data_IF_051056629518
#
_entry.id   IF_051056629518
#
_cell.length_a   1.000
_cell.length_b   1.000
_cell.length_c   1.000
_cell.angle_alpha   90.00
_cell.angle_beta   90.00
_cell.angle_gamma   90.00
#
_symmetry.space_group_name_H-M   'P 1'
#
loop_
_entity.id
_entity.type
_entity.pdbx_description
1 polymer ?
#
# COMPACT_ATOMS: atom_id res chain seq x y z
N UNK A 1 -38.16 -41.26 23.65
CA UNK A 1 -38.76 -41.64 22.11
C UNK A 1 -38.03 -40.56 21.22
N UNK A 2 -37.80 -41.70 19.97
CA UNK A 2 -37.14 -41.44 18.68
C UNK A 2 -37.87 -40.05 17.77
N UNK A 3 -37.55 -39.22 17.57
CA UNK A 3 -37.66 -38.50 16.10
C UNK A 3 -36.79 -38.06 15.49
N UNK A 4 -36.93 -39.25 14.17
CA UNK A 4 -35.47 -39.31 13.21
C UNK A 4 -35.63 -38.36 12.42
N UNK A 5 -34.31 -37.32 12.74
CA UNK A 5 -33.96 -36.66 10.99
C UNK A 5 -33.33 -37.18 10.08
N UNK A 6 -33.92 -36.89 8.64
CA UNK A 6 -33.36 -37.75 7.35
C UNK A 6 -32.02 -36.99 7.01
N UNK A 7 -31.04 -37.53 7.14
CA UNK A 7 -29.88 -36.67 6.36
C UNK A 7 -30.36 -36.79 4.80
N UNK A 8 -30.46 -35.70 4.17
CA UNK A 8 -30.48 -35.77 2.96
C UNK A 8 -28.83 -35.70 2.47
N UNK A 9 -28.32 -36.43 1.85
CA UNK A 9 -27.24 -36.45 1.03
C UNK A 9 -27.01 -35.97 -0.16
N UNK A 10 -26.79 -34.17 -0.21
CA UNK A 10 -26.09 -34.15 -1.49
C UNK A 10 -24.83 -34.58 -2.15
N UNK A 11 -24.49 -35.44 -3.31
CA UNK A 11 -22.99 -36.04 -3.50
C UNK A 11 -22.91 -34.23 -4.03
N UNK A 12 -21.36 -33.84 -3.21
CA UNK A 12 -20.15 -32.46 -3.84
C UNK A 12 -20.38 -34.11 -4.76
N UNK A 13 -20.05 -33.11 -6.54
CA UNK A 13 -19.86 -34.12 -7.52
C UNK A 13 -18.04 -33.42 -7.42
N UNK A 14 -17.39 -33.78 -7.13
CA UNK A 14 -15.65 -33.89 -7.24
C UNK A 14 -15.29 -34.30 -8.84
N UNK A 15 -15.54 -33.18 -9.26
CA UNK A 15 -14.65 -33.84 -10.73
C UNK A 15 -13.57 -34.10 -10.66
N UNK A 16 -12.73 -35.62 -10.16
CA UNK A 16 -11.91 -36.18 -10.33
C UNK A 16 -11.35 -36.67 -11.60
N UNK A 17 -10.85 -35.98 -12.47
CA UNK A 17 -10.75 -36.04 -13.55
C UNK A 17 -8.84 -37.06 -13.89
N UNK A 18 -8.17 -38.17 -13.37
CA UNK A 18 -7.10 -38.38 -13.08
C UNK A 18 -6.93 -39.80 -13.35
N UNK A 19 -7.27 -40.44 -14.26
CA UNK A 19 -6.78 -41.94 -14.32
C UNK A 19 -6.64 -42.67 -15.91
N UNK A 20 -5.52 -42.28 -16.33
CA UNK A 20 -4.57 -43.10 -16.95
C UNK A 20 -5.02 -43.36 -18.95
N UNK A 21 -3.62 -43.50 -19.21
CA UNK A 21 -3.91 -43.66 -21.15
C UNK A 21 -2.71 -43.12 -21.93
N UNK A 22 -2.07 -43.89 -21.61
CA UNK A 22 -0.99 -43.58 -23.05
C UNK A 22 -1.47 -43.65 -24.52
N UNK A 23 -1.09 -42.48 -25.03
CA UNK A 23 -1.22 -42.63 -26.43
C UNK A 23 -0.55 -41.81 -27.10
N UNK A 24 0.37 -41.60 -27.60
CA UNK A 24 1.25 -40.79 -28.11
C UNK A 24 0.73 -40.17 -29.52
N UNK A 25 0.41 -39.07 -28.69
CA UNK A 25 -0.47 -38.29 -29.98
C UNK A 25 -0.38 -36.87 -29.78
N UNK A 26 0.55 -36.16 -30.45
CA UNK A 26 1.33 -34.86 -30.79
C UNK A 26 -0.17 -33.61 -30.51
N UNK A 27 -0.48 -33.52 -29.93
CA UNK A 27 -1.51 -32.27 -29.14
C UNK A 27 -0.40 -31.51 -30.02
N UNK A 28 -0.53 -30.71 -31.07
CA UNK A 28 0.16 -29.73 -31.10
C UNK A 28 0.27 -28.46 -29.76
N UNK A 29 0.93 -28.36 -28.78
CA UNK A 29 0.64 -27.00 -27.76
C UNK A 29 0.65 -25.90 -29.07
N UNK A 30 -0.77 -25.21 -29.10
CA UNK A 30 -1.28 -23.89 -29.77
C UNK A 30 0.07 -23.04 -29.25
N UNK A 31 0.65 -22.55 -29.96
CA UNK A 31 1.95 -21.30 -29.57
C UNK A 31 0.90 -20.31 -29.42
N UNK A 32 0.84 -20.07 -28.04
CA UNK A 32 1.38 -18.65 -28.03
C UNK A 32 0.38 -17.54 -28.36
N UNK A 33 -0.62 -17.61 -28.26
CA UNK A 33 -1.20 -16.13 -28.71
C UNK A 33 -0.94 -15.13 -27.42
N UNK A 34 -0.32 -13.98 -28.33
CA UNK A 34 0.54 -12.39 -28.16
C UNK A 34 -0.51 -11.84 -27.12
N UNK A 35 -0.29 -10.94 -26.24
CA UNK A 35 -0.85 -10.46 -25.27
C UNK A 35 -0.57 -8.81 -25.12
N UNK A 36 -1.61 -8.24 -25.17
CA UNK A 36 -1.47 -6.57 -25.21
C UNK A 36 -1.53 -5.84 -23.75
N UNK A 37 -0.13 -5.77 -22.61
CA UNK A 37 -0.41 -4.56 -21.74
C UNK A 37 -0.52 -3.63 -21.99
N UNK A 38 -1.70 -3.02 -21.55
CA UNK A 38 -2.60 -1.38 -21.43
C UNK A 38 -2.09 -1.05 -20.11
N UNK A 39 -0.98 -0.03 -19.93
CA UNK A 39 -0.92 0.39 -18.48
C UNK A 39 -0.74 1.88 -18.55
N UNK A 40 0.12 2.18 -17.34
CA UNK A 40 0.34 3.64 -17.00
C UNK A 40 1.47 3.98 -16.04
N UNK A 41 2.37 4.62 -16.34
CA UNK A 41 3.33 5.23 -15.63
C UNK A 41 2.74 6.30 -14.75
N UNK A 42 2.74 5.84 -13.48
CA UNK A 42 1.50 7.49 -12.50
C UNK A 42 2.53 7.45 -11.22
N UNK A 43 2.87 8.90 -11.10
CA UNK A 43 3.22 9.63 -9.73
C UNK A 43 2.44 10.87 -10.19
N UNK A 44 1.37 11.17 -10.80
CA UNK A 44 0.74 11.53 -11.27
C UNK A 44 1.12 11.69 -13.30
N UNK A 45 0.91 11.54 -14.18
CA UNK A 45 0.67 11.24 -15.32
C UNK A 45 2.59 11.44 -15.73
N UNK A 46 3.16 10.77 -16.15
CA UNK A 46 4.60 10.77 -16.37
C UNK A 46 4.55 10.57 -17.95
N UNK A 47 4.80 11.55 -18.50
CA UNK A 47 4.61 11.51 -20.20
C UNK A 47 6.16 11.41 -20.77
N UNK A 48 6.05 10.70 -21.82
CA UNK A 48 7.28 10.44 -22.53
C UNK A 48 8.46 9.18 -21.87
N UNK A 49 7.82 8.35 -20.87
CA UNK A 49 8.06 7.34 -20.28
C UNK A 49 9.12 6.35 -21.29
N UNK A 50 9.55 5.30 -21.23
CA UNK A 50 10.39 4.53 -21.93
C UNK A 50 9.47 3.05 -21.19
N UNK A 51 8.52 2.26 -21.31
CA UNK A 51 8.75 1.12 -20.55
C UNK A 51 9.43 -0.19 -20.85
N UNK A 52 10.25 -1.40 -20.44
CA UNK A 52 10.78 -2.35 -20.98
C UNK A 52 10.21 -3.15 -19.80
N UNK A 53 10.28 -4.32 -20.40
CA UNK A 53 9.48 -5.81 -20.16
C UNK A 53 11.42 -6.52 -19.63
N UNK A 54 11.36 -7.36 -18.17
CA UNK A 54 12.55 -8.19 -18.03
C UNK A 54 11.71 -9.28 -16.84
N UNK A 55 12.66 -10.85 -17.29
CA UNK A 55 12.49 -11.42 -16.02
C UNK A 55 14.10 -11.92 -15.79
N UNK A 56 13.95 -12.32 -14.20
CA UNK A 56 15.15 -12.11 -13.55
C UNK A 56 16.05 -11.49 -14.03
N UNK A 57 16.10 -10.36 -13.97
CA UNK A 57 16.99 -8.98 -14.31
C UNK A 57 17.59 -8.84 -15.44
N UNK A 58 17.09 -9.92 -16.38
CA UNK A 58 17.15 -9.79 -18.08
C UNK A 58 16.66 -9.35 -18.52
N UNK A 59 16.79 -8.71 -19.69
CA UNK A 59 15.45 -7.96 -20.86
C UNK A 59 15.04 -8.77 -21.34
N UNK A 60 13.61 -9.08 -21.36
CA UNK A 60 12.89 -9.76 -22.36
C UNK A 60 12.94 -9.77 -23.80
N UNK A 61 13.18 -10.96 -24.39
CA UNK A 61 13.30 -10.37 -25.74
C UNK A 61 12.48 -11.20 -26.27
N UNK A 62 11.92 -10.43 -27.31
CA UNK A 62 10.70 -11.30 -29.03
C UNK A 62 11.65 -12.17 -29.41
N UNK A 63 10.74 -12.80 -30.32
CA UNK A 63 11.35 -14.14 -31.45
C UNK A 63 12.65 -13.75 -31.97
N UNK A 64 12.76 -12.08 -32.62
CA UNK A 64 13.68 -11.86 -33.13
C UNK A 64 15.16 -11.72 -32.61
N UNK A 65 14.89 -11.52 -30.99
CA UNK A 65 15.77 -11.38 -30.35
C UNK A 65 16.21 -9.77 -29.90
N UNK A 66 15.16 -8.91 -30.32
CA UNK A 66 15.08 -8.02 -29.97
C UNK A 66 13.97 -7.40 -28.66
N UNK A 67 14.42 -6.46 -27.62
CA UNK A 67 14.60 -6.07 -26.68
C UNK A 67 12.82 -5.58 -26.60
N UNK A 68 11.98 -6.32 -25.36
CA UNK A 68 10.63 -6.00 -25.76
C UNK A 68 10.18 -4.88 -24.53
N UNK A 69 9.90 -3.48 -25.59
CA UNK A 69 9.47 -2.06 -25.11
C UNK A 69 8.91 -1.74 -25.66
N UNK A 70 7.86 -0.64 -25.00
CA UNK A 70 6.85 0.22 -25.83
C UNK A 70 7.03 1.16 -26.23
N UNK A 71 6.93 2.00 -26.84
CA UNK A 71 7.15 3.74 -27.41
C UNK A 71 6.68 4.09 -26.31
N UNK A 72 7.00 5.37 -25.65
CA UNK A 72 6.97 6.67 -25.28
C UNK A 72 5.78 6.61 -24.82
N UNK A 73 5.01 6.98 -22.94
CA UNK A 73 4.27 6.75 -23.00
C UNK A 73 3.77 8.24 -23.04
N UNK A 74 1.91 8.36 -23.18
CA UNK A 74 1.44 9.36 -23.61
C UNK A 74 1.18 10.87 -22.76
N UNK A 75 0.36 11.95 -22.87
CA UNK A 75 0.70 13.03 -22.42
C UNK A 75 -0.10 12.52 -20.76
N UNK A 76 -1.33 11.45 -20.60
CA UNK A 76 -1.17 10.84 -19.96
C UNK A 76 -0.87 9.79 -19.01
N UNK A 77 0.63 9.42 -19.38
CA UNK A 77 1.23 8.79 -18.92
C UNK A 77 1.11 7.44 -19.31
N UNK A 78 -0.09 6.60 -20.10
CA UNK A 78 -0.08 5.72 -20.74
C UNK A 78 0.68 4.71 -21.59
N UNK A 79 1.06 3.28 -21.62
CA UNK A 79 1.37 2.79 -22.46
C UNK A 79 0.79 1.83 -23.16
N UNK A 80 1.48 1.15 -24.24
CA UNK A 80 0.56 -0.25 -24.94
C UNK A 80 2.09 -1.06 -25.00
N UNK A 81 1.60 -2.32 -24.78
CA UNK A 81 3.03 -3.01 -25.14
C UNK A 81 2.54 -4.52 -25.37
N UNK A 82 3.22 -5.13 -26.64
CA UNK A 82 2.41 -6.59 -26.70
C UNK A 82 3.59 -7.61 -26.31
N UNK A 83 2.95 -8.87 -25.65
CA UNK A 83 4.14 -9.39 -24.87
C UNK A 83 3.65 -10.43 -26.03
N UNK A 84 4.95 -11.56 -26.72
CA UNK A 84 4.91 -13.25 -26.62
C UNK A 84 3.97 -13.54 -25.78
N UNK A 85 3.14 -14.78 -26.11
CA UNK A 85 2.57 -16.49 -25.30
C UNK A 85 3.38 -17.14 -24.85
N UNK A 86 4.84 -17.24 -25.38
CA UNK A 86 6.10 -17.88 -25.42
C UNK A 86 6.95 -17.02 -24.60
N UNK A 87 6.89 -16.36 -23.14
CA UNK A 87 7.44 -15.74 -22.76
C UNK A 87 8.49 -16.89 -22.06
N UNK A 88 9.48 -16.51 -21.34
CA UNK A 88 10.48 -17.26 -20.66
C UNK A 88 9.74 -17.59 -19.15
N UNK A 89 9.89 -18.68 -18.60
CA UNK A 89 9.41 -18.75 -17.30
C UNK A 89 10.55 -17.96 -16.30
N UNK A 90 9.60 -17.03 -15.31
CA UNK A 90 10.46 -16.60 -14.76
C UNK A 90 9.24 -15.30 -13.76
N UNK A 91 10.00 -14.79 -13.25
CA UNK A 91 9.45 -13.24 -12.39
C UNK A 91 9.60 -11.91 -13.68
N UNK A 92 8.16 -11.53 -13.98
CA UNK A 92 8.15 -10.31 -15.18
C UNK A 92 8.29 -9.02 -14.30
N UNK A 93 8.92 -8.34 -14.87
CA UNK A 93 8.98 -6.70 -14.39
C UNK A 93 9.34 -6.12 -15.53
N UNK A 94 8.27 -4.51 -14.80
CA UNK A 94 8.60 -3.52 -15.96
C UNK A 94 9.18 -2.88 -15.06
N UNK A 95 10.12 -1.87 -15.81
CA UNK A 95 11.10 -1.00 -15.59
C UNK A 95 10.39 0.52 -16.90
N UNK A 96 10.37 1.26 -16.15
CA UNK A 96 10.03 2.79 -16.57
C UNK A 96 10.89 3.59 -16.91
N UNK A 97 11.34 4.51 -17.73
CA UNK A 97 12.48 5.23 -17.87
C UNK A 97 11.85 6.35 -18.50
N UNK A 98 12.42 7.33 -17.68
CA UNK A 98 12.12 8.97 -18.67
C UNK A 98 13.80 9.76 -18.06
N UNK A 99 14.47 10.07 -19.32
CA UNK A 99 15.53 10.62 -18.91
C UNK A 99 16.68 10.05 -17.88
N UNK A 100 17.43 10.30 -17.01
CA UNK A 100 18.59 9.87 -16.46
C UNK A 100 18.10 9.08 -14.83
N UNK A 101 17.24 10.48 -14.74
CA UNK A 101 16.75 10.66 -13.39
C UNK A 101 15.84 9.33 -12.53
N UNK A 102 14.80 9.18 -13.62
CA UNK A 102 13.26 8.73 -13.01
C UNK A 102 13.22 7.66 -14.09
N UNK A 103 13.61 6.18 -13.24
CA UNK A 103 13.60 5.09 -13.06
C UNK A 103 12.33 4.35 -12.25
N UNK A 104 11.38 4.04 -12.81
CA UNK A 104 10.26 3.00 -11.69
C UNK A 104 10.09 1.52 -12.00
N UNK A 105 10.10 1.15 -11.32
CA UNK A 105 9.70 -0.38 -11.68
C UNK A 105 8.87 -0.79 -10.62
N UNK A 106 7.92 -2.03 -11.55
CA UNK A 106 6.75 -2.72 -10.77
C UNK A 106 6.74 -4.33 -11.37
N UNK A 107 6.69 -5.23 -9.96
CA UNK A 107 6.67 -6.60 -10.42
C UNK A 107 5.76 -7.06 -10.48
N UNK A 108 5.09 -7.81 -12.01
CA UNK A 108 4.16 -8.18 -12.38
C UNK A 108 3.37 -9.34 -11.49
N UNK A 109 4.35 -10.56 -11.65
CA UNK A 109 4.20 -11.88 -10.86
C UNK A 109 5.01 -12.89 -12.06
N UNK A 110 4.41 -14.08 -12.29
CA UNK A 110 4.50 -15.16 -12.81
C UNK A 110 3.91 -14.75 -14.33
N UNK A 111 5.04 -15.53 -15.40
CA UNK A 111 4.88 -15.13 -16.97
C UNK A 111 3.23 -15.70 -16.94
N UNK A 112 3.46 -17.06 -16.50
CA UNK A 112 2.43 -17.61 -16.55
C UNK A 112 0.99 -16.93 -16.35
N UNK A 113 1.00 -16.37 -15.27
CA UNK A 113 0.01 -15.56 -14.49
C UNK A 113 -0.58 -14.33 -15.14
N UNK A 114 0.57 -14.03 -15.77
CA UNK A 114 0.37 -12.40 -16.28
C UNK A 114 -0.18 -12.86 -17.56
N UNK A 115 -0.08 -13.86 -18.43
CA UNK A 115 -0.64 -14.37 -19.94
C UNK A 115 -2.24 -14.56 -19.31
N UNK A 116 -2.44 -15.39 -18.39
CA UNK A 116 -3.84 -15.97 -17.84
C UNK A 116 -4.61 -14.55 -17.72
N UNK A 117 -4.19 -13.22 -17.30
CA UNK A 117 -4.80 -12.11 -16.81
C UNK A 117 -5.68 -11.95 -17.99
N UNK A 118 -4.87 -11.51 -19.07
CA UNK A 118 -5.63 -11.45 -20.33
C UNK A 118 -7.41 -11.23 -20.50
N UNK A 119 -8.21 -10.57 -20.72
CA UNK A 119 -9.11 -10.79 -21.44
C UNK A 119 -9.56 -11.34 -22.60
N UNK A 120 -10.83 -11.61 -22.98
CA UNK A 120 -11.09 -12.03 -24.28
C UNK A 120 -11.05 -11.71 -25.74
N UNK A 121 -10.47 -10.37 -25.36
CA UNK A 121 -9.69 -9.51 -26.39
C UNK A 121 -8.44 -9.72 -26.31
N UNK A 122 -7.29 -10.40 -25.88
CA UNK A 122 -6.56 -10.37 -25.75
C UNK A 122 -5.16 -9.48 -24.67
N UNK A 123 -6.21 -8.77 -24.04
CA UNK A 123 -5.78 -7.33 -23.26
C UNK A 123 -5.42 -7.53 -21.60
N UNK A 124 -4.47 -7.31 -20.93
CA UNK A 124 -4.10 -7.09 -19.61
C UNK A 124 -4.67 -5.66 -19.12
N UNK A 125 -5.35 -5.43 -18.12
CA UNK A 125 -5.96 -4.41 -17.65
C UNK A 125 -5.43 -4.36 -16.47
N UNK A 126 -5.40 -3.27 -15.80
CA UNK A 126 -5.23 -2.73 -14.14
C UNK A 126 -6.09 -2.90 -13.54
N UNK A 127 -7.46 -3.23 -14.11
CA UNK A 127 -8.02 -3.96 -13.19
C UNK A 127 -8.37 -5.33 -12.73
N UNK A 128 -7.45 -6.08 -14.04
CA UNK A 128 -6.98 -7.51 -13.46
C UNK A 128 -5.52 -7.61 -13.13
N UNK A 129 -4.76 -7.02 -13.46
CA UNK A 129 -3.31 -6.98 -13.27
C UNK A 129 -3.04 -5.25 -12.50
N UNK A 130 -3.50 -4.92 -11.15
CA UNK A 130 -2.95 -3.85 -11.32
C UNK A 130 -1.46 -3.02 -11.17
N UNK A 131 -0.61 -4.12 -11.02
CA UNK A 131 0.75 -3.86 -11.54
C UNK A 131 1.26 -3.23 -12.66
N UNK A 132 0.25 -3.32 -13.38
CA UNK A 132 0.86 -2.75 -14.71
C UNK A 132 0.63 -1.39 -14.72
N UNK A 133 0.24 -0.90 -13.31
CA UNK A 133 0.55 0.50 -13.10
C UNK A 133 1.73 0.79 -12.70
N UNK A 134 2.88 1.32 -13.55
CA UNK A 134 4.01 1.72 -12.38
C UNK A 134 4.53 3.07 -11.80
N UNK A 135 3.66 3.11 -10.48
CA UNK A 135 4.33 3.86 -9.40
C UNK A 135 5.40 4.10 -8.80
N UNK A 136 5.30 5.15 -7.84
CA UNK A 136 5.79 5.26 -6.75
C UNK A 136 5.96 4.25 -5.96
N UNK A 137 5.16 3.59 -5.56
CA UNK A 137 4.69 2.25 -5.03
C UNK A 137 5.17 0.98 -5.24
N UNK A 138 4.50 0.56 -6.21
CA UNK A 138 5.06 -0.37 -6.65
C UNK A 138 6.68 -0.80 -7.24
N UNK A 139 7.55 0.41 -7.28
CA UNK A 139 8.67 0.66 -6.98
C UNK A 139 9.53 0.83 -5.66
N UNK A 140 8.45 1.27 -4.82
CA UNK A 140 8.57 0.73 -3.36
C UNK A 140 8.78 -0.61 -3.40
N UNK A 141 7.82 -1.13 -3.23
CA UNK A 141 7.07 -2.73 -2.91
C UNK A 141 8.19 -3.65 -3.60
N UNK A 142 8.45 -3.41 -4.97
CA UNK A 142 9.21 -4.37 -5.85
C UNK A 142 10.82 -3.84 -4.75
N UNK A 143 11.44 -2.86 -4.56
CA UNK A 143 12.54 -3.06 -3.89
C UNK A 143 12.98 -3.46 -2.18
N UNK A 144 11.67 -3.97 -1.83
CA UNK A 144 11.23 -4.36 -0.47
C UNK A 144 11.03 -5.74 -0.68
N UNK A 145 10.83 -6.27 -1.80
CA UNK A 145 11.05 -7.45 -2.22
C UNK A 145 12.25 -8.29 -2.71
N UNK A 146 13.05 -7.34 -2.55
CA UNK A 146 15.02 -7.78 -3.18
C UNK A 146 15.20 -7.91 -1.39
N UNK A 147 15.04 -8.94 -1.21
CA UNK A 147 15.74 -9.65 0.03
C UNK A 147 17.24 -9.71 0.47
N UNK A 148 17.85 -10.13 -0.85
CA UNK A 148 19.09 -10.50 -0.92
C UNK A 148 20.35 -9.52 -1.33
N UNK A 149 19.24 -8.21 -1.98
CA UNK A 149 20.09 -7.22 -2.32
C UNK A 149 20.70 -7.18 -3.83
N UNK A 150 20.66 -8.19 -4.32
CA UNK A 150 21.32 -8.41 -5.89
C UNK A 150 20.32 -7.42 -6.56
N UNK A 151 19.58 -6.99 -6.44
CA UNK A 151 18.94 -5.37 -7.34
C UNK A 151 17.79 -6.18 -8.21
N UNK A 152 17.53 -7.83 -8.22
CA UNK A 152 16.62 -8.47 -8.86
C UNK A 152 15.50 -9.09 -8.07
N UNK A 153 14.14 -8.95 -8.23
CA UNK A 153 13.18 -9.71 -7.29
C UNK A 153 13.39 -10.81 -7.65
N UNK A 154 13.69 -12.51 -7.06
CA UNK A 154 13.16 -13.25 -7.91
C UNK A 154 11.95 -13.89 -7.35
N UNK A 155 11.25 -15.40 -8.32
CA UNK A 155 10.10 -15.54 -7.97
C UNK A 155 9.97 -16.12 -6.41
N UNK A 156 11.21 -16.51 -5.72
CA UNK A 156 11.27 -17.10 -4.23
C UNK A 156 10.54 -15.96 -3.41
N UNK A 157 11.50 -14.71 -3.53
CA UNK A 157 11.65 -13.45 -2.39
C UNK A 157 10.45 -13.12 -2.87
N UNK A 158 9.94 -12.54 -3.98
CA UNK A 158 8.14 -12.43 -4.02
C UNK A 158 6.91 -13.45 -3.54
N UNK A 159 7.67 -14.61 -3.51
CA UNK A 159 6.41 -15.44 -3.09
C UNK A 159 6.79 -14.97 -1.30
N UNK A 160 7.92 -15.36 -0.93
CA UNK A 160 8.41 -14.94 0.81
C UNK A 160 8.25 -13.44 1.24
N UNK A 161 7.87 -12.34 0.03
CA UNK A 161 7.40 -11.19 0.31
C UNK A 161 6.37 -11.18 1.18
N UNK A 162 6.29 -10.31 2.45
CA UNK A 162 5.15 -10.04 3.31
C UNK A 162 4.89 -8.31 2.83
N UNK A 163 4.07 -7.59 2.31
CA UNK A 163 3.93 -6.28 2.16
C UNK A 163 3.87 -5.91 3.32
N UNK A 164 4.68 -4.56 4.03
CA UNK A 164 5.04 -4.08 5.31
C UNK A 164 4.80 -2.44 4.39
N UNK A 165 3.36 -1.95 4.62
CA UNK A 165 2.44 -0.52 4.65
C UNK A 165 3.55 0.73 4.96
N UNK A 166 3.94 0.41 6.15
CA UNK A 166 5.05 1.29 6.79
C UNK A 166 6.16 1.19 6.06
N UNK A 167 6.81 0.46 5.76
CA UNK A 167 8.23 0.68 4.97
C UNK A 167 8.26 1.14 3.58
N UNK A 168 7.12 0.64 3.30
CA UNK A 168 6.59 0.73 1.43
C UNK A 168 6.14 2.58 1.05
N UNK A 169 5.61 2.98 2.31
CA UNK A 169 5.26 4.21 2.14
C UNK A 169 6.54 5.03 2.87
N UNK A 170 7.19 4.87 3.45
CA UNK A 170 8.61 5.30 3.93
C UNK A 170 9.44 5.63 2.56
N UNK A 171 9.27 4.53 1.39
CA UNK A 171 10.28 4.88 0.50
C UNK A 171 9.61 5.22 -0.49
N UNK A 172 7.69 4.97 -0.42
CA UNK A 172 7.43 6.06 -1.66
C UNK A 172 7.44 7.30 -1.43
N UNK A 173 7.60 7.54 -0.34
CA UNK A 173 7.47 9.30 0.14
C UNK A 173 8.85 9.94 -0.16
N UNK A 174 9.82 9.01 -0.58
CA UNK A 174 11.61 9.25 -0.73
C UNK A 174 11.27 9.24 -2.30
N UNK A 175 10.64 8.69 -3.00
CA UNK A 175 10.92 8.25 -4.20
C UNK A 175 9.65 9.76 -4.49
N UNK A 176 8.65 10.27 -4.23
CA UNK A 176 7.70 11.22 -4.48
C UNK A 176 8.16 12.33 -4.32
N UNK A 177 9.11 12.28 -3.20
CA UNK A 177 9.87 13.96 -3.06
C UNK A 177 10.47 13.82 -4.37
N UNK A 178 11.59 13.41 -4.76
CA UNK A 178 12.23 13.42 -5.80
C UNK A 178 11.68 13.45 -7.18
N UNK A 179 10.70 13.17 -7.34
CA UNK A 179 9.85 13.40 -8.74
C UNK A 179 8.76 14.67 -8.68
N UNK A 180 8.29 14.86 -7.58
CA UNK A 180 6.63 15.71 -7.59
C UNK A 180 7.45 17.12 -6.76
N UNK A 181 8.32 17.00 -5.71
CA UNK A 181 8.73 18.00 -4.77
C UNK A 181 9.82 19.04 -5.20
N UNK A 182 10.60 18.71 -6.04
CA UNK A 182 11.98 19.19 -6.66
C UNK A 182 12.84 18.96 -5.89
N UNK A 183 13.06 17.85 -4.82
CA UNK A 183 13.79 17.30 -4.57
C UNK A 183 14.85 16.53 -5.08
N UNK A 184 14.88 16.75 -6.46
CA UNK A 184 16.18 15.86 -7.06
C UNK A 184 17.23 16.04 -6.93
N UNK A 185 17.66 16.93 -6.99
CA UNK A 185 19.08 17.76 -6.59
C UNK A 185 19.51 17.27 -5.53
N UNK A 186 19.00 17.08 -4.78
CA UNK A 186 19.34 16.72 -3.33
C UNK A 186 19.43 15.13 -2.86
N UNK A 187 18.16 14.51 -3.68
CA UNK A 187 18.01 12.98 -3.57
C UNK A 187 18.64 12.43 -5.01
N UNK A 188 18.72 12.21 -5.98
CA UNK A 188 18.99 12.02 -6.98
C UNK A 188 20.64 12.61 -6.95
N UNK A 189 22.16 11.74 -6.94
CA UNK A 189 23.24 12.04 -6.66
C UNK A 189 23.95 11.22 -6.11
N UNK A 190 25.48 11.30 -6.39
CA UNK A 190 26.58 10.29 -5.08
C UNK A 190 26.03 8.71 -5.70
N UNK A 191 25.46 8.31 -4.84
CA UNK A 191 25.12 6.73 -4.72
C UNK A 191 23.89 6.86 -5.36
N UNK A 192 23.20 7.54 -5.74
CA UNK A 192 21.39 7.12 -6.12
C UNK A 192 21.49 8.59 -7.46
N UNK A 193 22.09 7.38 -8.33
CA UNK A 193 21.86 8.07 -9.74
C UNK A 193 20.47 8.29 -10.08
N UNK A 194 19.08 7.22 -9.86
CA UNK A 194 18.12 7.52 -10.53
C UNK A 194 17.11 7.17 -9.33
N UNK A 195 15.69 7.10 -9.43
CA UNK A 195 15.17 7.30 -8.50
C UNK A 195 14.98 5.39 -8.04
N UNK A 196 15.25 4.32 -8.77
CA UNK A 196 15.19 3.61 -8.60
C UNK A 196 16.37 2.94 -7.21
N UNK A 197 17.68 3.66 -7.97
CA UNK A 197 18.44 3.26 -7.03
C UNK A 197 18.64 4.33 -5.56
N UNK A 198 17.77 5.32 -5.60
CA UNK A 198 17.07 6.19 -4.53
C UNK A 198 16.57 5.37 -3.39
N UNK A 199 15.39 4.56 -3.93
CA UNK A 199 14.48 3.39 -3.42
C UNK A 199 15.25 2.43 -2.92
N UNK A 200 16.25 2.05 -3.53
CA UNK A 200 16.62 0.70 -2.80
C UNK A 200 17.47 1.29 -1.60
N UNK A 201 18.23 2.27 -1.59
CA UNK A 201 19.02 3.30 -0.67
C UNK A 201 18.28 3.16 0.39
N UNK A 202 16.82 3.74 0.25
CA UNK A 202 15.79 4.48 1.40
C UNK A 202 15.35 2.70 1.91
N UNK A 203 15.13 1.62 1.34
CA UNK A 203 14.43 0.93 1.53
C UNK A 203 15.57 0.16 2.92
N UNK A 204 16.52 -0.04 2.48
CA UNK A 204 17.88 -0.19 3.13
C UNK A 204 18.18 0.87 4.76
N UNK A 205 17.60 1.96 4.28
CA UNK A 205 18.42 2.41 5.61
C UNK A 205 19.48 3.49 5.26
N UNK A 206 19.65 3.16 4.19
CA UNK A 206 21.67 4.15 3.37
C UNK A 206 21.03 5.16 3.17
N UNK A 207 22.33 6.22 2.78
CA UNK A 207 22.55 7.51 2.48
C UNK A 207 21.48 7.64 1.50
N UNK A 208 20.38 8.87 1.43
CA UNK A 208 20.14 9.02 -0.07
C UNK A 208 20.68 10.21 -0.50
N UNK A 209 21.31 10.17 -1.57
CA UNK A 209 21.75 11.13 -2.83
C UNK A 209 22.48 11.81 -1.84
N UNK A 210 22.93 13.16 -1.86
CA UNK A 210 23.83 14.23 -1.81
C UNK A 210 23.41 14.90 0.37
N UNK A 211 22.35 14.10 0.41
CA UNK A 211 22.09 14.78 1.66
C UNK A 211 22.52 14.00 2.91
N UNK A 212 23.58 12.81 2.59
CA UNK A 212 24.11 12.50 3.95
C UNK A 212 22.84 11.89 5.03
N UNK A 213 21.81 11.94 4.74
CA UNK A 213 20.30 11.57 5.66
C UNK A 213 20.03 9.77 5.46
N UNK A 214 19.45 9.51 6.38
CA UNK A 214 18.67 7.90 6.01
C UNK A 214 17.28 8.56 5.78
N UNK A 215 16.79 7.52 5.40
CA UNK A 215 15.22 7.60 4.82
C UNK A 215 14.39 7.96 6.41
N UNK A 216 14.97 7.53 7.41
CA UNK A 216 14.09 7.77 8.46
C UNK A 216 14.61 9.14 9.22
N UNK A 217 15.76 9.58 9.19
CA UNK A 217 16.45 10.41 9.34
C UNK A 217 15.21 12.23 8.51
N UNK A 218 15.88 11.46 7.24
CA UNK A 218 14.67 12.79 6.09
C UNK A 218 13.35 13.34 6.64
N UNK A 219 12.92 11.76 6.56
CA UNK A 219 11.02 11.66 6.92
C UNK A 219 11.02 12.11 8.39
N UNK A 220 11.97 12.51 9.37
CA UNK A 220 11.86 13.12 10.89
C UNK A 220 11.73 14.44 10.52
N UNK A 221 12.33 15.41 9.58
CA UNK A 221 12.75 16.82 9.30
C UNK A 221 11.13 17.10 8.96
N UNK A 222 10.50 18.09 10.07
CA UNK A 222 9.28 18.85 10.02
C UNK A 222 8.79 19.49 8.68
N UNK A 223 10.28 19.73 7.64
CA UNK A 223 9.82 20.24 5.85
C UNK A 223 9.26 19.54 5.32
N UNK A 224 9.46 17.90 5.82
CA UNK A 224 9.03 17.00 4.67
C UNK A 224 7.49 16.32 5.28
N UNK A 225 7.25 16.90 6.04
CA UNK A 225 5.74 15.93 6.47
C UNK A 225 4.68 16.05 5.47
N UNK A 226 4.56 16.84 4.96
CA UNK A 226 3.56 17.12 4.08
C UNK A 226 3.64 16.47 2.70
N UNK A 227 5.03 15.91 2.29
CA UNK A 227 5.52 14.71 1.30
C UNK A 227 4.87 13.37 1.62
N UNK A 228 4.46 13.05 3.27
CA UNK A 228 4.16 12.25 3.74
C UNK A 228 2.61 11.87 3.41
N UNK A 229 1.99 12.98 3.82
CA UNK A 229 0.71 13.49 3.44
C UNK A 229 0.48 12.97 1.97
N UNK A 230 0.80 13.57 1.13
CA UNK A 230 0.79 13.67 0.15
C UNK A 230 0.67 12.08 -0.57
N UNK A 231 1.39 11.03 -0.21
CA UNK A 231 1.75 10.03 -0.65
C UNK A 231 0.08 8.68 0.00
N UNK A 232 -0.21 9.02 1.23
CA UNK A 232 -1.49 8.53 1.35
C UNK A 232 -2.59 9.21 0.59
N UNK A 233 -2.64 10.11 0.38
CA UNK A 233 -3.56 11.15 -0.37
C UNK A 233 -3.62 10.38 -2.00
N UNK A 234 -2.44 10.13 -2.76
CA UNK A 234 -2.24 9.47 -4.01
C UNK A 234 -2.79 8.08 -3.70
N UNK A 235 -2.43 6.87 -2.75
CA UNK A 235 -2.96 5.78 -2.33
C UNK A 235 -4.62 5.98 -2.52
N UNK A 236 -4.93 6.66 -1.72
CA UNK A 236 -6.42 7.11 -1.78
C UNK A 236 -7.25 7.41 -3.04
N UNK A 237 -6.45 8.43 -3.41
CA UNK A 237 -6.80 8.37 -5.20
C UNK A 237 -7.04 7.54 -6.02
N UNK A 238 -5.78 6.37 -6.09
CA UNK A 238 -5.21 4.98 -6.82
C UNK A 238 -6.81 4.05 -6.44
N UNK A 239 -7.16 3.77 -5.13
CA UNK A 239 -8.04 3.09 -4.62
C UNK A 239 -9.40 3.63 -4.36
N UNK A 240 -9.39 4.95 -5.43
CA UNK A 240 -11.19 5.74 -5.27
C UNK A 240 -11.75 4.26 -6.31
N UNK A 241 -13.10 4.43 -5.69
CA UNK A 241 -14.24 3.88 -6.04
C UNK A 241 -13.89 2.08 -6.09
N UNK A 242 -13.44 1.36 -5.26
CA UNK A 242 -12.98 0.13 -5.03
C UNK A 242 -13.50 0.36 -3.38
N UNK A 243 -14.20 1.23 -2.75
CA UNK A 243 -14.25 1.04 -1.03
C UNK A 243 -15.71 0.35 -1.29
N UNK A 244 -16.00 -0.34 0.05
CA UNK A 244 -17.09 -1.22 -0.06
C UNK A 244 -17.22 -0.36 1.39
N UNK A 245 -18.80 -0.55 1.75
CA UNK A 245 -19.11 0.57 2.79
C UNK A 245 -19.74 -0.85 3.84
N UNK A 246 -19.50 -0.35 5.20
CA UNK A 246 -19.18 -1.18 6.60
C UNK A 246 -20.19 -0.25 7.81
N UNK A 247 -20.75 -1.27 8.84
CA UNK A 247 -20.93 -0.74 9.68
C UNK A 247 -20.15 -1.03 10.77
N UNK A 248 -19.44 -0.16 11.21
CA UNK A 248 -19.01 0.47 12.82
C UNK A 248 -19.51 0.36 14.24
N UNK A 249 -18.89 -0.89 14.64
CA UNK A 249 -19.86 -1.05 15.95
C UNK A 249 -18.47 -0.77 17.09
N UNK A 250 -18.38 -0.03 17.85
CA UNK A 250 -17.02 0.33 19.05
C UNK A 250 -18.25 -0.22 20.25
N UNK A 251 -17.32 -1.02 21.33
CA UNK A 251 -17.84 -1.08 22.77
C UNK A 251 -16.29 -1.00 23.71
N UNK A 252 -16.65 0.70 24.29
CA UNK A 252 -15.60 0.70 25.32
C UNK A 252 -15.57 -0.44 26.69
N UNK A 253 -14.63 -0.92 26.93
CA UNK A 253 -14.07 -1.30 27.51
C UNK A 253 -13.05 -0.95 28.73
N UNK A 254 -12.28 -0.47 28.25
CA UNK A 254 -11.73 0.82 29.15
C UNK A 254 -11.48 1.96 29.21
N UNK A 255 -11.19 3.48 30.15
CA UNK A 255 -10.81 4.67 29.90
C UNK A 255 -10.17 5.02 31.18
N UNK A 256 -9.56 5.94 31.07
CA UNK A 256 -8.51 6.93 31.47
C UNK A 256 -8.76 8.28 31.55
N UNK A 257 -9.55 8.73 32.24
CA UNK A 257 -9.74 10.38 32.26
C UNK A 257 -9.12 10.91 34.04
N UNK A 258 -7.54 11.77 33.55
CA UNK A 258 -7.07 12.15 34.74
C UNK A 258 -7.96 13.31 35.33
N UNK A 259 -7.84 13.52 36.18
CA UNK A 259 -8.49 14.69 36.97
C UNK A 259 -8.08 15.83 36.73
N UNK A 260 -9.11 17.54 36.37
CA UNK A 260 -8.48 18.47 35.89
C UNK A 260 -7.45 19.41 36.24
N UNK A 261 -6.67 19.50 35.42
CA UNK A 261 -5.12 20.41 36.00
C UNK A 261 -5.72 21.69 36.01
N UNK A 262 -5.36 22.86 36.71
CA UNK A 262 -5.29 24.20 36.65
C UNK A 262 -3.90 25.31 36.22
N UNK A 263 -3.97 25.29 35.18
CA UNK A 263 -1.99 25.89 34.22
C UNK A 263 -2.30 27.22 35.54
N UNK A 264 -1.01 27.62 36.07
CA UNK A 264 -1.06 28.65 37.01
C UNK A 264 -1.00 30.18 36.13
N UNK A 265 -2.08 30.44 37.02
CA UNK A 265 -2.34 31.63 37.16
C UNK A 265 -2.95 32.43 36.16
N UNK A 266 -3.56 31.37 34.86
CA UNK A 266 -4.77 32.35 34.11
C UNK A 266 -5.84 30.97 33.95
N UNK A 267 -7.40 31.24 34.13
CA UNK A 267 -8.10 30.14 34.74
C UNK A 267 -8.76 29.04 33.54
N UNK A 268 -7.51 28.76 33.31
CA UNK A 268 -7.82 27.47 31.80
C UNK A 268 -7.71 26.07 32.77
N UNK A 269 -8.44 25.63 32.66
CA UNK A 269 -8.85 23.87 33.26
C UNK A 269 -8.76 22.91 31.74
N UNK A 270 -7.46 22.49 32.07
CA UNK A 270 -7.69 21.18 30.55
C UNK A 270 -8.43 20.42 31.21
N UNK A 271 -9.26 20.06 29.57
CA UNK A 271 -10.40 19.12 29.92
C UNK A 271 -9.68 17.79 28.59
N UNK A 272 -10.14 16.52 28.83
CA UNK A 272 -10.36 15.70 28.23
C UNK A 272 -11.36 15.50 27.31
N UNK A 273 -11.26 15.21 25.96
CA UNK A 273 -12.47 15.10 25.32
C UNK A 273 -11.91 13.39 24.67
N UNK A 274 -12.63 12.25 25.42
CA UNK A 274 -12.29 11.25 24.75
C UNK A 274 -13.76 10.36 24.76
N UNK A 275 -14.19 9.29 23.99
CA UNK A 275 -15.09 8.41 23.85
C UNK A 275 -15.13 7.78 24.66
N UNK A 276 -16.49 7.83 26.02
CA UNK A 276 -16.43 6.86 26.79
C UNK A 276 -17.68 5.96 26.61
N UNK A 277 -18.74 6.22 25.51
CA UNK A 277 -19.67 5.59 24.74
C UNK A 277 -19.62 4.69 23.99
N UNK A 278 -20.39 3.67 23.29
CA UNK A 278 -19.85 2.52 22.49
C UNK A 278 -20.74 3.50 21.23
N UNK A 279 -20.19 2.62 20.37
CA UNK A 279 -20.76 4.08 18.52
C UNK A 279 -20.83 3.08 18.11
N UNK A 280 -21.37 4.09 16.74
CA UNK A 280 -21.88 3.24 15.53
C UNK A 280 -21.89 4.02 14.42
N UNK A 281 -21.44 3.64 13.54
CA UNK A 281 -21.25 5.00 12.19
C UNK A 281 -21.14 3.85 11.01
N UNK A 282 -21.40 4.23 9.74
CA UNK A 282 -21.21 4.02 8.18
C UNK A 282 -19.75 4.47 8.34
N UNK A 283 -19.04 3.50 7.78
CA UNK A 283 -17.48 3.95 7.30
C UNK A 283 -17.49 2.98 6.06
N UNK A 284 -16.15 3.75 5.42
CA UNK A 284 -15.89 2.89 4.26
C UNK A 284 -14.43 2.33 4.34
N UNK A 285 -14.21 1.11 3.97
CA UNK A 285 -13.03 0.22 3.54
C UNK A 285 -12.73 -0.37 2.30
N UNK A 286 -10.85 -0.31 1.77
CA UNK A 286 -10.63 -0.74 1.09
C UNK A 286 -9.19 -1.73 1.03
N UNK A 287 -9.36 -2.62 0.81
CA UNK A 287 -8.14 -3.72 0.67
C UNK A 287 -7.70 -3.87 -0.65
N UNK A 288 -6.06 -3.80 -0.51
CA UNK A 288 -5.23 -3.73 -1.72
C UNK A 288 -3.93 -5.36 -1.22
N UNK A 289 -4.58 -6.01 -1.43
CA UNK A 289 -4.01 -7.37 -0.93
C UNK A 289 -2.69 -7.96 -1.88
N UNK A 290 -2.31 -7.11 -2.67
CA UNK A 290 -0.77 -6.69 -3.55
C UNK A 290 0.01 -6.21 -2.49
N UNK A 291 -0.64 -5.12 -2.24
CA UNK A 291 0.59 -3.95 -1.27
C UNK A 291 0.51 -4.11 0.18
N UNK A 292 -0.89 -5.40 0.55
CA UNK A 292 -0.87 -5.03 2.24
C UNK A 292 -1.35 -4.06 2.94
N UNK A 293 -2.05 -3.01 1.62
CA UNK A 293 -2.88 -2.04 2.74
C UNK A 293 -4.39 -2.21 2.68
N UNK A 294 -4.84 -1.30 3.72
CA UNK A 294 -6.05 -1.04 4.32
C UNK A 294 -6.55 0.64 4.04
N UNK A 295 -7.61 0.86 3.26
CA UNK A 295 -7.73 2.35 3.90
C UNK A 295 -8.68 2.53 4.80
N UNK A 296 -9.29 3.36 5.21
CA UNK A 296 -10.56 3.55 6.21
C UNK A 296 -10.71 4.84 6.10
N UNK A 297 -11.89 4.96 5.34
CA UNK A 297 -12.89 6.41 5.20
C UNK A 297 -13.68 6.75 6.37
N UNK A 298 -13.68 7.67 6.92
CA UNK A 298 -15.20 8.55 7.44
C UNK A 298 -14.64 9.72 7.63
N UNK A 299 -15.80 10.13 7.22
CA UNK A 299 -16.32 11.85 7.29
C UNK A 299 -14.71 12.69 6.55
N UNK A 300 -14.40 12.10 5.15
CA UNK A 300 -13.74 12.66 4.20
C UNK A 300 -12.27 12.36 4.56
N UNK A 301 -12.01 11.61 5.92
CA UNK A 301 -10.65 11.96 6.36
C UNK A 301 -10.46 10.04 6.34
N UNK A 302 -9.09 9.86 6.06
CA UNK A 302 -8.83 8.60 5.32
C UNK A 302 -7.60 8.41 6.24
N UNK A 303 -7.80 7.04 6.38
CA UNK A 303 -6.73 6.29 8.11
C UNK A 303 -6.49 5.17 6.96
N UNK A 304 -5.15 5.50 6.92
CA UNK A 304 -4.30 4.13 6.20
C UNK A 304 -3.72 3.05 7.12
N UNK A 305 -3.47 2.02 6.71
CA UNK A 305 -2.79 0.86 7.81
C UNK A 305 -2.10 -0.45 6.97
N UNK A 306 -1.84 -1.61 7.47
CA UNK A 306 -1.43 -2.51 6.81
C UNK A 306 -2.66 -3.37 6.86
N UNK A 307 -2.50 -4.30 5.53
CA UNK A 307 -3.34 -5.60 5.43
C UNK A 307 -2.76 -6.72 5.14
N UNK A 308 -2.78 -7.54 6.01
CA UNK A 308 -2.28 -8.70 5.73
C UNK A 308 -2.92 -10.01 5.01
N UNK A 309 -3.04 -10.09 3.88
CA UNK A 309 -3.86 -11.28 2.88
C UNK A 309 -3.80 -12.49 3.62
N UNK A 310 -2.73 -13.20 3.54
CA UNK A 310 -2.98 -14.79 3.97
C UNK A 310 -3.47 -14.82 5.64
N UNK A 311 -3.39 -13.66 6.47
CA UNK A 311 -3.88 -13.63 7.83
C UNK A 311 -5.50 -13.44 8.02
N UNK A 312 -5.52 -12.27 7.00
CA UNK A 312 -6.82 -11.39 7.03
C UNK A 312 -6.33 -10.43 8.49
N UNK A 313 -5.43 -10.33 8.50
CA UNK A 313 -4.91 -9.37 10.05
C UNK A 313 -4.86 -7.67 9.22
N UNK A 314 -5.33 -7.03 10.24
CA UNK A 314 -5.60 -5.85 9.51
C UNK A 314 -5.21 -4.48 11.12
N UNK A 315 -3.75 -3.63 10.36
CA UNK A 315 -3.76 -2.49 12.00
C UNK A 315 -4.10 -1.22 11.15
N UNK A 316 -5.03 -0.78 11.47
CA UNK A 316 -4.92 1.25 11.18
C UNK A 316 -4.39 1.78 12.27
N UNK A 317 -3.64 2.74 12.30
CA UNK A 317 -3.30 3.66 13.11
C UNK A 317 -3.03 5.07 12.28
N UNK A 318 -3.87 6.17 13.22
CA UNK A 318 -4.01 7.30 12.52
C UNK A 318 -3.03 7.88 13.90
N UNK A 319 -2.05 8.82 13.84
CA UNK A 319 -1.17 9.78 14.74
C UNK A 319 -1.83 11.26 14.62
N UNK A 320 -2.16 11.59 15.44
CA UNK A 320 -2.20 13.02 15.82
C UNK A 320 -0.83 13.97 16.10
N UNK A 321 -0.23 14.66 15.35
CA UNK A 321 1.08 14.87 15.38
C UNK A 321 0.67 16.22 16.65
N UNK A 322 2.05 16.50 17.59
CA UNK A 322 2.00 17.42 18.82
C UNK A 322 1.78 18.81 17.59
N UNK A 323 1.15 19.23 17.80
CA UNK A 323 0.87 20.47 16.85
C UNK A 323 0.11 21.75 17.41
N UNK A 324 0.37 22.77 18.00
CA UNK A 324 -0.20 23.81 18.28
C UNK A 324 -1.59 24.09 17.83
N UNK A 325 -2.50 23.90 18.79
CA UNK A 325 -3.92 23.95 17.90
C UNK A 325 -4.24 25.45 18.29
N UNK A 326 -4.06 26.53 19.48
CA UNK A 326 -4.44 27.67 19.84
C UNK A 326 -3.60 28.28 20.02
N UNK A 327 -2.86 29.47 19.89
CA UNK A 327 -2.28 30.63 20.63
C UNK A 327 -3.40 31.70 20.90
N UNK A 328 -3.15 31.47 22.07
CA UNK A 328 -3.98 33.42 22.61
C UNK A 328 -3.25 34.53 22.33
N UNK A 329 -4.04 35.67 22.77
CA UNK A 329 -3.50 36.86 22.16
C UNK A 329 -2.43 37.08 23.42
N UNK A 330 -2.29 36.21 24.27
CA UNK A 330 -1.45 36.50 25.30
C UNK A 330 -0.32 35.70 25.17
N UNK A 331 0.05 35.24 24.05
CA UNK A 331 1.39 34.15 23.65
C UNK A 331 1.67 32.94 24.25
N UNK A 332 0.05 32.59 25.06
CA UNK A 332 -0.33 30.92 25.61
C UNK A 332 -0.70 30.02 24.44
N UNK A 333 0.04 29.05 24.20
CA UNK A 333 -0.30 27.94 23.18
C UNK A 333 -0.67 26.92 23.92
N UNK A 334 -1.95 26.21 23.32
CA UNK A 334 -2.53 24.96 23.73
C UNK A 334 -1.61 24.02 22.61
N UNK A 335 -1.09 22.80 22.45
CA UNK A 335 -1.01 21.70 22.05
C UNK A 335 -1.55 20.34 22.30
N UNK A 336 -1.72 19.58 20.99
CA UNK A 336 -2.26 18.78 21.29
C UNK A 336 -1.83 17.54 20.30
N UNK A 337 -1.72 16.31 21.01
CA UNK A 337 -1.04 15.23 20.46
C UNK A 337 -2.29 13.89 20.59
N UNK A 338 -2.03 12.71 19.87
CA UNK A 338 -2.84 11.47 19.96
C UNK A 338 -2.70 10.57 19.08
N UNK A 339 -3.78 9.49 19.05
CA UNK A 339 -3.65 8.58 17.97
C UNK A 339 -5.00 7.42 17.83
N UNK A 340 -5.08 7.68 17.27
CA UNK A 340 -6.28 6.35 16.68
C UNK A 340 -5.38 5.34 16.13
N UNK A 341 -6.02 3.93 16.99
CA UNK A 341 -5.43 2.62 16.40
C UNK A 341 -6.44 1.48 16.31
N UNK A 342 -6.53 0.76 15.30
CA UNK A 342 -7.37 -0.46 15.39
C UNK A 342 -7.09 -1.63 14.95
N UNK A 343 -6.84 -2.62 15.66
CA UNK A 343 -6.13 -3.84 14.95
C UNK A 343 -6.92 -5.00 14.90
N UNK A 344 -7.37 -5.37 14.03
CA UNK A 344 -8.28 -6.57 13.60
C UNK A 344 -8.07 -7.71 12.82
N UNK A 345 -9.05 -8.64 12.79
CA UNK A 345 -8.71 -9.88 11.30
C UNK A 345 -10.70 -9.58 10.74
N UNK A 346 -9.69 -9.65 9.69
CA UNK A 346 -11.09 -9.85 7.86
C UNK A 346 -11.38 -11.24 8.15
N UNK A 347 -12.85 -11.78 8.35
CA UNK A 347 -13.56 -12.84 8.04
C UNK A 347 -13.64 -13.23 7.01
N UNK A 348 -12.49 -14.10 5.88
CA UNK A 348 -12.30 -14.35 4.42
C UNK A 348 -13.62 -14.95 4.06
N UNK A 349 -14.72 -15.31 4.77
CA UNK A 349 -15.82 -16.28 4.76
C UNK A 349 -16.65 -14.69 4.21
N UNK A 350 -17.14 -14.15 5.63
CA UNK A 350 -18.22 -13.03 5.44
C UNK A 350 -17.90 -12.22 5.34
N UNK A 351 -16.31 -11.29 5.19
CA UNK A 351 -15.97 -10.16 4.77
C UNK A 351 -16.03 -9.66 6.53
N UNK A 352 -16.63 -9.43 7.23
CA UNK A 352 -16.20 -8.79 8.47
C UNK A 352 -15.43 -8.86 9.21
N UNK A 353 -14.91 -7.66 10.01
CA UNK A 353 -13.84 -7.55 10.80
C UNK A 353 -14.08 -7.41 12.29
N UNK A 354 -13.79 -8.05 13.41
CA UNK A 354 -13.38 -8.29 14.45
C UNK A 354 -11.87 -7.64 14.98
N UNK A 355 -12.26 -7.05 16.16
CA UNK A 355 -10.58 -6.67 16.24
C UNK A 355 -11.37 -5.97 18.29
N UNK A 356 -9.99 -4.83 18.23
CA UNK A 356 -9.54 -4.04 19.24
C UNK A 356 -9.69 -2.39 18.96
N UNK A 357 -9.96 -1.61 19.20
CA UNK A 357 -9.19 -0.18 19.19
C UNK A 357 -8.74 0.09 20.60
N UNK A 358 -8.06 1.65 20.32
CA UNK A 358 -7.13 2.09 21.73
C UNK A 358 -6.77 3.24 20.88
N UNK A 359 -7.56 4.52 21.91
CA UNK A 359 -7.29 5.92 21.24
C UNK A 359 -6.43 6.78 22.61
N UNK A 360 -5.71 7.42 22.19
CA UNK A 360 -4.99 8.47 23.03
C UNK A 360 -5.15 9.64 22.44
N UNK A 361 -5.40 10.62 23.83
CA UNK A 361 -5.31 11.82 23.47
C UNK A 361 -4.66 12.64 24.20
N UNK A 362 -3.58 13.38 24.26
CA UNK A 362 -2.72 14.32 25.26
C UNK A 362 -2.54 15.68 24.54
N UNK A 363 -3.12 16.61 25.84
CA UNK A 363 -2.88 17.60 25.91
C UNK A 363 -1.90 18.64 26.92
N UNK A 364 -1.28 19.38 26.39
CA UNK A 364 -0.37 20.43 26.56
C UNK A 364 -0.19 21.77 26.81
N UNK A 365 0.19 22.51 27.96
CA UNK A 365 -0.12 23.75 27.38
C UNK A 365 1.47 24.62 27.80
N UNK A 366 1.65 25.44 27.09
CA UNK A 366 3.25 26.29 26.71
C UNK A 366 3.44 27.08 28.60
N UNK A 367 2.48 27.40 29.26
CA UNK A 367 2.80 27.84 30.54
C UNK A 367 3.56 26.88 31.42
N UNK A 368 2.93 25.95 31.66
CA UNK A 368 4.15 25.50 32.51
C UNK A 368 3.94 23.78 32.02
N UNK A 369 3.85 23.65 30.89
CA UNK A 369 4.03 22.29 30.28
C UNK A 369 2.88 21.26 30.91
N UNK A 370 2.22 21.24 31.70
CA UNK A 370 1.02 20.48 32.54
C UNK A 370 0.52 20.18 31.19
N UNK A 371 0.32 18.27 31.52
CA UNK A 371 0.13 17.18 30.37
C UNK A 371 -0.76 16.49 31.02
N UNK A 372 -2.09 16.63 30.27
CA UNK A 372 -3.19 15.71 30.28
C UNK A 372 -2.80 14.41 28.99
N UNK A 373 -3.41 13.09 29.79
CA UNK A 373 -3.79 11.90 28.50
C UNK A 373 -4.38 11.29 29.22
N UNK A 374 -5.57 11.42 27.72
CA UNK A 374 -6.73 10.59 27.90
C UNK A 374 -6.50 9.14 27.23
N UNK A 375 -7.00 8.03 27.58
CA UNK A 375 -7.33 6.80 26.92
C UNK A 375 -8.59 6.06 26.98
N UNK A 376 -8.66 5.23 25.76
CA UNK A 376 -10.57 4.67 25.47
C UNK A 376 -9.65 3.77 25.01
N UNK A 377 -9.92 2.54 25.04
CA UNK A 377 -9.91 1.14 24.69
C UNK A 377 -11.00 0.37 24.72
N UNK A 378 -11.27 -0.91 23.46
CA UNK A 378 -12.77 -1.50 23.25
C UNK A 378 -12.62 -2.53 22.41
N UNK A 379 -13.41 -3.41 22.67
CA UNK A 379 -13.43 -4.05 21.09
C UNK A 379 -14.38 -3.32 19.87
N UNK A 380 -13.72 -4.26 18.61
CA UNK A 380 -14.53 -3.14 17.27
C UNK A 380 -14.88 -4.17 16.10
N UNK A 381 -16.13 -3.99 16.01
CA UNK A 381 -16.71 -4.84 14.80
C UNK A 381 -17.14 -4.16 13.54
N UNK A 382 -16.55 -4.45 12.53
CA UNK A 382 -17.11 -3.75 11.41
C UNK A 382 -17.84 -5.02 10.27
N UNK A 383 -19.51 -4.35 10.35
CA UNK A 383 -20.20 -5.35 9.34
C UNK A 383 -20.34 -4.88 7.97
N UNK A 384 -19.65 -5.73 7.08
CA UNK A 384 -19.81 -5.78 5.73
C UNK A 384 -21.42 -5.52 5.46
N UNK A 385 -21.35 -4.26 4.93
CA UNK A 385 -23.10 -3.68 4.76
C UNK A 385 -23.43 -4.32 2.66
#
# INVERSE_FOLDING_TARGET
>A
MRKTLTIATIPFLLAACGGGGSDNSTTASTAASSVVLNGQVSDGPIAGAKVCLFSDGTQVRDASGAAICSGNTDAQGNYSMTIPGNLPSGLLTLVASNGASIKLTSTLGASTSVLQSADSTGNVTSTKLPAIRITHFTTADSVLADTNNDGVVSQDEYKAYVANYSQTRQVAAIIKAAIDYNQSATLIGGQTGDTLLLARAAARNGTLGTSNKTAAQWLADPANANIIAAVDSDVATELAGKFANYQLSTVVTGFKIPPAVSANGGSATIHCEINTNNESATVQLVFDAARGIVILRHDGIDVTGSYNAQTGAINLTENDAFAPTMTTPSGITYYSEGYFKLNGTLNASTGNIAGSYSELTANTWSVDSSREECSATGSVTLTKL
#
